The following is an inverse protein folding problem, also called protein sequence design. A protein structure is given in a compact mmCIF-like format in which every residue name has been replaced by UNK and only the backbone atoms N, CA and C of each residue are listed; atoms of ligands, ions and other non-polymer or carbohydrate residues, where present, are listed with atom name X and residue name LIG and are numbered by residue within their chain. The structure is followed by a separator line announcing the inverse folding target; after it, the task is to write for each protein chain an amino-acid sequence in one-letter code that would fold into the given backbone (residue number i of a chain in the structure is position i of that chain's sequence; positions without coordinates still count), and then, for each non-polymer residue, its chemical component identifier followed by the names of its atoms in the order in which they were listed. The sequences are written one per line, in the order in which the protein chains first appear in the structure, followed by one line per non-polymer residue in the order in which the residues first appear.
data_IF_163491052916
#
_entry.id   IF_163491052916
#
_cell.length_a   1.000
_cell.length_b   1.000
_cell.length_c   1.000
_cell.angle_alpha   90.00
_cell.angle_beta   90.00
_cell.angle_gamma   90.00
#
_symmetry.space_group_name_H-M   'P 1'
#
loop_
_entity.id
_entity.type
_entity.pdbx_description
1 polymer ?
#
# COMPACT_ATOMS: atom_id res chain seq x y z
N UNK A 1 -39.45 -19.34 -15.59
CA UNK A 1 -39.24 -18.30 -15.86
C UNK A 1 -39.00 -16.75 -14.80
N UNK A 2 -39.35 -17.02 -13.93
CA UNK A 2 -39.48 -15.90 -12.55
C UNK A 2 -37.65 -16.55 -11.87
N UNK A 3 -37.87 -17.72 -11.90
CA UNK A 3 -36.87 -18.10 -10.97
C UNK A 3 -35.25 -18.11 -11.94
N UNK A 4 -35.69 -18.47 -13.05
CA UNK A 4 -35.03 -18.10 -14.15
C UNK A 4 -34.01 -16.88 -14.25
N UNK A 5 -34.45 -15.60 -14.76
CA UNK A 5 -34.43 -14.61 -14.74
C UNK A 5 -34.05 -14.02 -12.99
N UNK A 6 -33.98 -14.75 -11.88
CA UNK A 6 -33.74 -14.28 -10.82
C UNK A 6 -32.26 -14.83 -10.40
N UNK A 7 -32.03 -15.96 -10.97
CA UNK A 7 -30.75 -16.57 -10.68
C UNK A 7 -29.88 -16.53 -11.50
N UNK A 8 -30.80 -15.94 -13.37
CA UNK A 8 -29.65 -14.36 -13.92
C UNK A 8 -29.51 -13.50 -13.68
N UNK A 9 -30.24 -12.37 -12.78
CA UNK A 9 -29.73 -11.74 -12.00
C UNK A 9 -28.90 -11.89 -10.83
N UNK A 10 -28.77 -12.83 -9.93
CA UNK A 10 -27.63 -13.14 -8.36
C UNK A 10 -26.54 -13.32 -9.38
N UNK A 11 -26.58 -13.96 -10.35
CA UNK A 11 -25.24 -14.60 -11.30
C UNK A 11 -24.50 -12.82 -11.64
N UNK A 12 -25.71 -12.08 -12.33
CA UNK A 12 -24.67 -11.05 -12.80
C UNK A 12 -24.78 -10.23 -11.51
N UNK A 13 -24.57 -10.40 -10.22
CA UNK A 13 -24.53 -9.36 -9.07
C UNK A 13 -23.14 -9.61 -8.77
N UNK A 14 -22.69 -11.78 -8.75
CA UNK A 14 -22.03 -11.95 -8.13
C UNK A 14 -20.68 -11.46 -9.06
N UNK A 15 -20.97 -11.80 -10.69
CA UNK A 15 -19.38 -11.37 -11.42
C UNK A 15 -19.44 -9.89 -11.30
N UNK A 16 -20.28 -9.06 -10.97
CA UNK A 16 -19.92 -7.78 -10.42
C UNK A 16 -19.28 -7.37 -9.38
N UNK A 17 -19.58 -7.91 -8.40
CA UNK A 17 -19.04 -8.43 -7.04
C UNK A 17 -17.43 -8.66 -7.60
N UNK A 18 -17.08 -9.36 -7.48
CA UNK A 18 -16.30 -10.33 -8.34
C UNK A 18 -14.92 -8.54 -9.30
N UNK A 19 -15.66 -8.32 -10.14
CA UNK A 19 -14.93 -7.20 -10.77
C UNK A 19 -14.55 -5.99 -9.50
N UNK A 20 -15.87 -5.55 -9.09
CA UNK A 20 -15.12 -4.61 -7.99
C UNK A 20 -14.29 -4.93 -6.95
N UNK A 21 -14.35 -6.24 -6.62
CA UNK A 21 -13.04 -6.77 -5.45
C UNK A 21 -12.04 -6.86 -6.46
N UNK A 22 -11.88 -7.09 -7.91
CA UNK A 22 -10.50 -6.99 -7.91
C UNK A 22 -9.59 -5.61 -8.31
N UNK A 23 -10.46 -4.54 -8.56
CA UNK A 23 -10.50 -3.23 -8.81
C UNK A 23 -9.92 -2.58 -7.54
N UNK A 24 -10.80 -3.23 -6.44
CA UNK A 24 -10.31 -2.72 -5.04
C UNK A 24 -8.89 -2.92 -4.66
N UNK A 25 -9.05 -4.46 -5.24
CA UNK A 25 -7.46 -4.82 -4.26
C UNK A 25 -6.13 -4.68 -5.55
N UNK A 26 -6.29 -4.45 -6.28
CA UNK A 26 -5.65 -3.94 -7.39
C UNK A 26 -5.05 -2.47 -7.18
N UNK A 27 -6.18 -1.95 -6.73
CA UNK A 27 -5.26 -0.30 -5.89
C UNK A 27 -4.76 -0.46 -4.67
N UNK A 28 -5.50 -1.01 -3.73
CA UNK A 28 -5.33 -1.28 -2.43
C UNK A 28 -3.39 -1.87 -2.37
N UNK A 29 -3.25 -3.19 -3.33
CA UNK A 29 -1.88 -3.27 -3.43
C UNK A 29 -0.80 -2.48 -3.82
N UNK A 30 -1.30 -1.24 -4.88
CA UNK A 30 -0.21 -0.80 -5.19
C UNK A 30 -0.16 0.28 -4.02
N UNK A 31 -1.16 0.46 -3.40
CA UNK A 31 -0.66 1.58 -1.75
C UNK A 31 -0.26 0.73 -1.07
N UNK A 32 -0.35 -0.73 -0.96
CA UNK A 32 0.63 -1.23 0.40
C UNK A 32 2.00 -1.67 -0.40
N UNK A 33 2.19 -1.87 -1.72
CA UNK A 33 3.79 -1.90 -2.30
C UNK A 33 4.27 -0.50 -2.35
N UNK A 34 3.55 0.45 -1.98
CA UNK A 34 4.58 1.99 -2.19
C UNK A 34 4.67 2.36 -0.82
N UNK A 35 3.84 1.87 0.41
CA UNK A 35 3.90 2.21 1.59
C UNK A 35 5.08 1.44 1.76
N UNK A 36 5.79 0.18 1.61
CA UNK A 36 6.51 -0.55 2.09
C UNK A 36 7.44 -0.44 1.12
N UNK A 37 7.78 0.23 0.03
CA UNK A 37 9.14 0.71 -0.40
C UNK A 37 9.55 1.62 0.19
N UNK A 38 8.33 2.58 0.78
CA UNK A 38 9.02 4.13 0.95
C UNK A 38 9.84 3.77 1.94
N UNK A 39 10.10 2.89 3.28
CA UNK A 39 10.88 3.17 4.14
C UNK A 39 12.72 2.63 3.50
N UNK A 40 12.50 1.75 2.41
CA UNK A 40 13.37 1.17 1.78
C UNK A 40 13.92 2.18 0.64
N UNK A 41 13.37 2.68 0.25
CA UNK A 41 14.26 4.17 0.13
C UNK A 41 14.91 4.98 0.61
N UNK A 42 13.90 5.26 1.93
CA UNK A 42 14.73 5.84 3.18
C UNK A 42 15.92 5.58 3.60
N UNK A 43 16.28 4.61 3.49
CA UNK A 43 17.27 3.44 3.68
C UNK A 43 18.40 3.61 2.74
N UNK A 44 18.01 3.70 0.93
CA UNK A 44 18.94 3.51 0.46
C UNK A 44 19.10 5.16 0.55
N UNK A 45 18.80 6.27 0.99
CA UNK A 45 19.67 7.61 1.50
C UNK A 45 20.34 7.81 1.99
N UNK A 46 20.15 6.87 2.77
CA UNK A 46 21.09 6.44 4.31
C UNK A 46 22.35 6.30 3.48
N UNK A 47 22.43 5.05 3.01
CA UNK A 47 23.78 4.65 2.49
C UNK A 47 24.71 5.48 1.52
N UNK A 48 23.60 6.11 0.37
CA UNK A 48 23.65 7.37 -0.22
C UNK A 48 24.47 8.00 0.35
N UNK A 49 23.85 8.79 1.15
CA UNK A 49 24.61 10.45 2.01
C UNK A 49 25.99 10.07 3.45
N UNK A 50 25.42 8.38 3.35
CA UNK A 50 26.89 8.22 4.09
C UNK A 50 28.20 7.82 3.31
N UNK A 51 27.62 7.31 2.13
CA UNK A 51 28.70 7.02 0.61
C UNK A 51 29.54 8.66 0.58
N UNK A 52 28.92 9.50 0.47
CA UNK A 52 29.08 10.66 0.15
C UNK A 52 29.81 11.61 1.49
N UNK A 53 29.25 11.47 2.36
CA UNK A 53 29.96 11.90 3.08
C UNK A 53 31.50 11.37 3.55
N UNK A 54 31.67 10.34 3.40
CA UNK A 54 33.11 9.34 3.30
C UNK A 54 34.03 9.70 2.42
N UNK A 55 33.33 9.53 1.29
CA UNK A 55 34.08 10.28 -0.15
C UNK A 55 34.69 11.59 -0.21
N UNK A 56 34.09 12.39 0.50
CA UNK A 56 34.43 13.85 0.60
C UNK A 56 35.56 13.52 2.17
N UNK A 57 35.56 12.68 2.68
CA UNK A 57 37.07 13.10 3.58
C UNK A 57 38.28 12.38 2.98
N UNK A 58 37.86 11.30 1.47
CA UNK A 58 39.30 10.83 0.94
C UNK A 58 39.59 11.80 -0.05
N UNK A 59 38.42 12.38 -0.76
CA UNK A 59 38.93 14.01 -2.02
C UNK A 59 40.04 14.76 -1.25
N UNK A 60 39.40 15.14 0.07
CA UNK A 60 40.15 16.26 1.04
C UNK A 60 41.60 15.82 1.82
N UNK A 61 42.73 16.25 1.56
CA UNK A 61 43.56 15.91 2.54
C UNK A 61 43.75 16.55 4.33
N UNK A 62 42.48 15.88 4.61
CA UNK A 62 42.44 16.49 6.10
C UNK A 62 40.49 16.33 6.18
N UNK A 63 40.56 15.54 7.34
CA UNK A 63 39.15 15.24 7.93
C UNK A 63 37.89 16.84 7.78
N UNK A 64 37.33 16.99 7.02
CA UNK A 64 36.63 18.23 7.19
C UNK A 64 35.38 18.04 8.05
N UNK A 65 35.07 18.14 9.21
CA UNK A 65 34.14 17.62 9.99
C UNK A 65 32.81 18.28 9.38
N UNK A 66 32.35 19.24 9.16
CA UNK A 66 31.31 20.35 8.47
C UNK A 66 30.69 19.25 7.21
N UNK A 67 31.61 18.72 6.33
CA UNK A 67 31.17 17.69 5.09
C UNK A 67 30.83 16.63 5.68
N UNK A 68 31.16 16.12 6.57
CA UNK A 68 30.63 14.84 7.11
C UNK A 68 29.58 15.11 8.15
N UNK A 69 29.45 15.83 8.53
CA UNK A 69 27.92 16.26 9.23
C UNK A 69 26.86 16.89 8.25
N UNK A 70 27.40 17.06 6.97
CA UNK A 70 26.21 17.45 6.09
C UNK A 70 25.88 16.10 5.41
N UNK A 71 26.66 14.98 5.35
CA UNK A 71 26.42 14.01 4.42
C UNK A 71 25.37 13.43 5.05
N UNK A 72 26.29 13.20 6.62
CA UNK A 72 25.33 12.01 7.85
C UNK A 72 23.73 12.94 7.85
N UNK A 73 23.44 14.27 7.97
CA UNK A 73 22.34 14.79 8.08
C UNK A 73 21.35 14.74 6.66
N UNK A 74 22.09 14.60 5.91
CA UNK A 74 21.32 14.70 4.78
C UNK A 74 20.90 13.25 4.67
N UNK A 75 21.40 12.23 4.60
CA UNK A 75 21.32 10.71 5.02
C UNK A 75 19.88 10.64 5.59
N UNK A 76 20.00 11.24 7.40
CA UNK A 76 19.23 11.18 8.37
C UNK A 76 17.96 11.80 7.94
N UNK A 77 17.80 12.99 7.27
CA UNK A 77 16.24 13.55 6.24
C UNK A 77 15.86 12.77 5.60
N UNK A 78 16.39 12.38 4.68
CA UNK A 78 16.27 11.24 3.59
C UNK A 78 15.12 9.89 4.54
N UNK A 79 15.79 9.59 5.20
CA UNK A 79 15.37 8.26 6.29
C UNK A 79 13.76 8.98 6.90
N UNK A 80 13.89 10.13 7.68
CA UNK A 80 13.04 10.77 8.48
C UNK A 80 11.79 11.07 7.19
N UNK A 81 12.03 11.53 5.81
CA UNK A 81 11.07 11.19 4.70
C UNK A 81 10.62 10.09 4.38
N UNK A 82 11.14 8.71 4.10
CA UNK A 82 11.12 7.78 3.66
C UNK A 82 9.68 7.19 5.00
N UNK A 83 9.66 7.18 5.65
CA UNK A 83 9.28 6.86 7.12
C UNK A 83 7.62 7.83 7.40
N UNK A 84 7.84 9.16 6.97
CA UNK A 84 6.88 9.99 7.18
C UNK A 84 5.96 9.54 6.33
N UNK A 85 6.24 9.29 4.89
CA UNK A 85 5.32 8.71 4.38
C UNK A 85 5.12 7.75 4.19
N UNK A 86 5.65 6.61 4.72
CA UNK A 86 5.23 5.15 5.24
C UNK A 86 4.20 4.75 5.86
N UNK A 87 4.41 5.32 6.97
CA UNK A 87 3.85 5.37 8.43
C UNK A 87 2.25 5.42 7.61
N UNK A 88 1.97 6.67 7.48
CA UNK A 88 0.95 6.72 7.09
C UNK A 88 0.06 6.06 5.92
N UNK A 89 0.77 5.55 5.36
CA UNK A 89 0.50 5.17 3.68
C UNK A 89 0.18 3.24 4.24
N UNK A 90 0.96 2.90 5.27
CA UNK A 90 0.40 1.76 5.69
C UNK A 90 -1.14 2.03 6.67
N UNK A 91 -0.74 2.62 7.44
CA UNK A 91 -2.31 3.10 7.98
C UNK A 91 -3.36 2.69 7.24
N UNK A 92 -3.58 3.85 6.31
CA UNK A 92 -4.18 3.56 5.47
C UNK A 92 -4.69 2.14 4.82
N UNK A 93 -3.29 1.72 4.30
CA UNK A 93 -3.35 0.20 3.81
C UNK A 93 -4.59 -0.84 4.70
N UNK A 94 -4.26 -0.94 5.36
CA UNK A 94 -4.46 -1.38 6.36
C UNK A 94 -6.13 -1.62 6.47
N UNK A 95 -6.16 -0.06 7.09
CA UNK A 95 -7.80 0.80 7.45
C UNK A 95 -8.80 0.09 5.89
N UNK A 96 -8.17 0.19 4.59
CA UNK A 96 -9.17 0.30 3.32
C UNK A 96 -9.14 -1.29 3.11
N UNK A 97 -7.90 -1.92 3.68
CA UNK A 97 -8.07 -3.76 3.24
C UNK A 97 -9.17 -4.32 4.24
N UNK A 98 -9.40 -3.71 5.86
CA UNK A 98 -10.34 -4.31 6.24
C UNK A 98 -11.56 -3.77 6.09
N UNK A 99 -12.02 -2.52 5.24
CA UNK A 99 -13.21 -1.80 4.87
C UNK A 99 -14.05 -3.00 3.95
N UNK A 100 -12.66 -2.88 2.88
CA UNK A 100 -12.88 -3.93 1.75
C UNK A 100 -13.10 -5.49 1.98
N UNK A 101 -12.80 -5.98 2.98
CA UNK A 101 -13.17 -7.45 3.21
C UNK A 101 -14.63 -6.89 3.98
N UNK A 102 -15.12 -6.52 4.75
CA UNK A 102 -15.94 -5.92 5.30
C UNK A 102 -17.07 -5.53 4.48
N UNK A 103 -16.85 -4.89 2.95
CA UNK A 103 -18.00 -4.70 2.18
C UNK A 103 -18.16 -6.31 1.67
N UNK A 104 -16.74 -6.49 1.31
CA UNK A 104 -17.28 -7.91 0.27
C UNK A 104 -17.85 -9.25 1.29
N UNK A 105 -18.27 -9.30 2.63
CA UNK A 105 -18.74 -10.00 3.15
C UNK A 105 -19.99 -9.56 3.30
N UNK A 106 -20.68 -8.25 3.41
CA UNK A 106 -21.62 -7.71 3.21
C UNK A 106 -22.20 -8.14 1.90
N UNK A 107 -21.76 -7.87 1.11
CA UNK A 107 -22.02 -8.35 -0.51
C UNK A 107 -22.25 -9.90 -0.41
N UNK A 108 -21.55 -10.61 0.02
CA UNK A 108 -21.89 -12.04 -0.20
C UNK A 108 -22.85 -12.09 0.99
N UNK A 109 -22.99 -11.72 2.07
CA UNK A 109 -24.32 -12.12 2.61
C UNK A 109 -25.64 -11.53 1.64
N UNK A 110 -26.07 -11.08 1.58
CA UNK A 110 -27.28 -10.13 0.31
C UNK A 110 -27.43 -11.30 -0.67
N UNK A 111 -26.44 -11.64 -1.61
CA UNK A 111 -26.34 -12.36 -2.41
C UNK A 111 -26.86 -14.02 -2.15
N UNK A 112 -26.61 -14.12 -1.06
CA UNK A 112 -26.53 -15.77 0.15
C UNK A 112 -28.22 -15.69 0.34
N UNK A 113 -28.50 -14.80 1.05
CA UNK A 113 -30.20 -14.28 1.41
C UNK A 113 -30.96 -14.26 0.29
N UNK A 114 -30.55 -13.68 -0.64
CA UNK A 114 -31.24 -13.54 -2.00
C UNK A 114 -30.91 -15.07 -2.77
N UNK A 115 -30.68 -15.79 -2.91
CA UNK A 115 -30.29 -17.29 -3.06
C UNK A 115 -31.42 -18.25 -2.51
N UNK A 116 -31.26 -17.84 -0.87
CA UNK A 116 -32.32 -18.30 -0.02
C UNK A 116 -33.52 -18.13 -0.23
N UNK A 117 -33.96 -16.99 -0.41
CA UNK A 117 -35.26 -16.39 -0.98
C UNK A 117 -35.39 -17.35 -2.35
N UNK A 118 -34.92 -17.57 -3.30
CA UNK A 118 -35.54 -17.94 -4.72
C UNK A 118 -35.33 -19.69 -4.19
N UNK A 119 -34.62 -20.19 -3.32
CA UNK A 119 -34.50 -21.32 -3.11
C UNK A 119 -36.21 -22.19 -2.06
N UNK A 120 -36.81 -21.25 -2.05
CA UNK A 120 -37.94 -21.62 -0.92
C UNK A 120 -38.99 -21.32 -2.20
#
# INVERSE_FOLDING_TARGET
QLQSSAASDVYKRQEKAIEVKYSLERNLTMLGTLATISPLLGLLGTVVGMITAFTGLTETSGANPDLLAAGISQALITTAFGLLIAVPGLVLHKYFEQKIKYLLINLQKEVSGFIDVINK
#
